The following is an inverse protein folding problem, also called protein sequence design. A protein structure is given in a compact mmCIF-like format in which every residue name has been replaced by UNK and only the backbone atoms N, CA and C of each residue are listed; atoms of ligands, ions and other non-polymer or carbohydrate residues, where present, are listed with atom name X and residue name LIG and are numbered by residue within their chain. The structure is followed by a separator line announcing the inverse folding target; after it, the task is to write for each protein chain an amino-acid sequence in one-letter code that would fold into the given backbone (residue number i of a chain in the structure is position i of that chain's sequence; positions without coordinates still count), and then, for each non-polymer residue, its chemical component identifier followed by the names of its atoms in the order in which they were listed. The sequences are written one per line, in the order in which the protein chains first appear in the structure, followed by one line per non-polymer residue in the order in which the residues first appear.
data_IF_950327872273
#
_entry.id   IF_950327872273
#
_cell.length_a   1.000
_cell.length_b   1.000
_cell.length_c   1.000
_cell.angle_alpha   90.00
_cell.angle_beta   90.00
_cell.angle_gamma   90.00
#
_symmetry.space_group_name_H-M   'P 1'
#
loop_
_entity.id
_entity.type
_entity.pdbx_description
1 polymer ?
#
# COMPACT_ATOMS: atom_id res chain seq x y z
N UNK A 1 30.12 35.28 -2.11
CA UNK A 1 29.10 34.92 -1.46
C UNK A 1 28.61 33.06 -1.81
N UNK A 2 28.69 31.86 -1.42
CA UNK A 2 28.04 30.72 -2.26
C UNK A 2 26.74 30.85 -2.60
N UNK A 3 26.44 30.57 -4.10
CA UNK A 3 25.07 30.34 -4.59
C UNK A 3 23.49 29.78 -3.31
N UNK A 4 23.17 30.42 -3.08
CA UNK A 4 22.19 29.56 -2.36
C UNK A 4 21.67 28.28 -2.89
N UNK A 5 21.40 27.60 -2.79
CA UNK A 5 21.09 26.19 -2.89
C UNK A 5 19.42 26.37 -3.70
N UNK A 6 18.90 26.50 -4.77
CA UNK A 6 17.86 26.49 -4.95
C UNK A 6 16.94 25.06 -5.31
N UNK A 7 16.31 25.31 -3.25
CA UNK A 7 15.06 24.07 -3.47
C UNK A 7 13.64 23.95 -3.85
N UNK A 8 13.19 22.66 -4.03
CA UNK A 8 12.46 22.62 -5.25
C UNK A 8 11.48 21.70 -4.54
N UNK A 9 10.05 21.70 -4.62
CA UNK A 9 8.98 21.19 -4.00
C UNK A 9 9.27 19.42 -3.77
N UNK A 10 10.02 18.54 -4.76
CA UNK A 10 10.62 17.36 -4.90
C UNK A 10 11.30 17.53 -3.72
N UNK A 11 12.40 18.55 -3.34
CA UNK A 11 13.40 17.88 -2.33
C UNK A 11 13.15 18.31 -1.12
N UNK A 12 11.56 18.72 -0.99
CA UNK A 12 10.73 19.18 -0.37
C UNK A 12 10.12 17.68 0.80
N UNK A 13 9.99 17.12 -0.57
CA UNK A 13 8.46 16.23 -0.68
C UNK A 13 9.45 15.13 0.03
N UNK A 14 10.72 14.57 -0.60
CA UNK A 14 11.55 13.86 -0.18
C UNK A 14 12.47 13.70 0.96
N UNK A 15 12.70 14.90 1.83
CA UNK A 15 13.30 15.16 2.48
C UNK A 15 11.83 15.21 4.13
N UNK A 16 10.69 15.67 3.97
CA UNK A 16 9.44 15.10 4.17
C UNK A 16 9.60 13.84 4.40
N UNK A 17 9.56 12.40 3.51
CA UNK A 17 9.71 11.17 3.42
C UNK A 17 10.58 10.68 4.45
N UNK A 18 11.72 10.85 4.20
CA UNK A 18 13.09 10.83 5.51
C UNK A 18 12.92 10.93 6.63
N UNK A 19 12.34 12.08 6.90
CA UNK A 19 11.64 12.62 8.39
C UNK A 19 10.61 11.36 9.01
N UNK A 20 10.06 11.08 8.00
CA UNK A 20 8.52 10.19 8.53
C UNK A 20 9.46 8.43 8.83
N UNK A 21 10.30 8.02 7.53
CA UNK A 21 10.58 6.88 7.49
C UNK A 21 11.97 6.99 9.56
N UNK A 22 12.57 7.55 9.28
CA UNK A 22 13.70 7.71 10.39
C UNK A 22 13.03 8.44 11.68
N UNK A 23 12.26 8.97 11.69
CA UNK A 23 11.75 9.91 13.18
C UNK A 23 10.08 9.28 13.86
N UNK A 24 9.80 9.12 13.01
CA UNK A 24 8.02 8.43 12.54
C UNK A 24 7.34 9.64 12.52
N UNK A 25 5.68 9.05 11.87
CA UNK A 25 4.74 10.54 11.67
C UNK A 25 4.75 11.51 12.84
N UNK A 26 5.19 11.65 14.03
CA UNK A 26 4.72 12.51 15.08
C UNK A 26 5.77 13.63 14.00
N UNK A 27 7.14 12.91 13.90
CA UNK A 27 8.25 14.16 13.75
C UNK A 27 7.93 14.85 12.59
N UNK A 28 6.76 14.73 11.87
CA UNK A 28 6.39 15.26 10.93
C UNK A 28 6.31 16.67 11.04
N UNK A 29 7.09 18.14 10.59
CA UNK A 29 6.82 19.51 10.83
C UNK A 29 7.72 20.39 9.99
N UNK A 30 7.45 21.02 9.64
CA UNK A 30 8.51 22.45 8.53
C UNK A 30 9.63 22.83 9.34
N UNK A 31 9.82 22.51 10.66
CA UNK A 31 10.83 22.91 11.50
C UNK A 31 12.28 21.29 11.06
N UNK A 32 11.25 20.41 11.44
CA UNK A 32 11.98 18.99 10.49
C UNK A 32 12.64 19.03 9.32
N UNK A 33 11.51 19.18 8.53
CA UNK A 33 11.83 19.04 7.13
C UNK A 33 12.93 20.33 7.09
N UNK A 34 12.92 21.42 7.17
CA UNK A 34 14.03 22.60 7.15
C UNK A 34 15.60 21.92 7.94
N UNK A 35 15.53 21.44 8.60
CA UNK A 35 16.68 20.46 9.44
C UNK A 35 17.23 19.70 8.59
N UNK A 36 16.33 18.73 7.94
CA UNK A 36 16.58 17.64 7.15
C UNK A 36 17.53 18.09 6.00
N UNK A 37 16.79 19.23 5.46
CA UNK A 37 17.58 20.07 3.97
C UNK A 37 18.32 21.07 4.04
N UNK A 38 18.97 21.19 5.89
CA UNK A 38 20.02 22.44 6.05
C UNK A 38 19.54 23.72 5.53
N UNK A 39 18.29 23.92 5.35
CA UNK A 39 18.00 24.95 5.23
C UNK A 39 17.36 26.21 6.10
N UNK A 40 16.86 26.74 6.01
CA UNK A 40 15.62 28.04 6.94
C UNK A 40 14.05 27.16 6.82
N UNK A 41 13.03 27.54 7.17
CA UNK A 41 11.70 27.21 6.77
C UNK A 41 11.24 28.50 5.66
N UNK A 42 11.61 29.43 5.25
CA UNK A 42 11.28 29.73 4.15
C UNK A 42 10.78 29.36 3.13
N UNK A 43 11.82 28.28 2.54
CA UNK A 43 11.62 27.71 1.86
C UNK A 43 10.08 26.93 1.26
N UNK A 44 10.22 26.10 2.58
CA UNK A 44 8.86 25.87 2.64
C UNK A 44 7.52 26.19 2.37
N UNK A 45 7.25 27.49 3.25
CA UNK A 45 6.61 28.38 2.51
C UNK A 45 6.29 28.94 1.49
N UNK A 46 7.36 28.78 0.41
CA UNK A 46 7.62 29.18 -0.66
C UNK A 46 6.59 28.22 -1.59
N UNK A 47 6.92 27.09 -1.53
CA UNK A 47 6.36 25.75 -2.38
C UNK A 47 5.12 25.71 -1.88
N UNK A 48 4.90 25.86 -0.92
CA UNK A 48 3.82 25.16 -0.41
C UNK A 48 2.57 26.18 1.04
N UNK A 49 1.35 26.34 0.71
CA UNK A 49 0.45 27.66 1.54
C UNK A 49 0.81 27.14 2.76
N UNK A 50 0.48 26.29 3.32
CA UNK A 50 0.90 25.85 4.73
C UNK A 50 1.11 24.30 4.84
N UNK A 51 1.11 23.65 6.07
CA UNK A 51 1.47 22.86 6.59
C UNK A 51 0.60 21.56 6.23
N UNK A 52 -0.46 21.70 6.10
CA UNK A 52 -1.31 20.68 5.53
C UNK A 52 -1.75 20.42 4.11
N UNK A 53 -1.63 21.10 3.14
CA UNK A 53 -0.91 21.23 2.04
C UNK A 53 -0.03 20.99 1.52
N UNK A 54 1.13 20.72 2.37
CA UNK A 54 2.17 19.88 2.36
C UNK A 54 2.09 18.05 2.44
N UNK A 55 1.59 18.27 3.67
CA UNK A 55 0.93 16.63 4.23
C UNK A 55 0.19 15.75 3.02
N UNK A 56 -0.89 16.57 2.71
CA UNK A 56 -1.74 15.94 1.34
C UNK A 56 -0.97 16.03 0.12
N UNK A 57 0.24 16.82 -0.26
CA UNK A 57 1.08 16.55 -1.28
C UNK A 57 1.87 15.75 -0.70
N UNK A 58 2.79 15.12 0.04
CA UNK A 58 3.19 14.25 0.47
C UNK A 58 2.80 13.22 0.37
N UNK A 59 1.15 13.06 0.60
CA UNK A 59 0.60 12.01 0.45
C UNK A 59 0.57 11.28 -0.56
N UNK A 60 0.28 12.47 -1.48
CA UNK A 60 0.15 11.61 -3.44
C UNK A 60 1.65 11.32 -3.54
N UNK A 61 2.68 12.25 -3.24
CA UNK A 61 3.91 11.50 -3.54
C UNK A 61 4.80 10.50 -2.92
N UNK A 62 4.39 10.31 -1.75
CA UNK A 62 4.66 8.69 -1.20
C UNK A 62 3.95 7.69 -1.63
N UNK A 63 2.49 7.92 -1.80
CA UNK A 63 1.53 6.89 -2.71
C UNK A 63 2.20 6.53 -4.08
N UNK A 64 2.86 7.49 -5.08
CA UNK A 64 3.11 7.21 -6.31
C UNK A 64 4.12 6.63 -6.20
N UNK A 65 5.39 7.24 -5.11
CA UNK A 65 6.80 6.77 -5.47
C UNK A 65 7.18 5.15 -5.25
N UNK A 66 6.04 5.02 -3.72
CA UNK A 66 6.95 3.30 -2.89
C UNK A 66 5.51 3.15 -2.94
N UNK A 67 4.03 2.83 -3.78
CA UNK A 67 3.27 1.72 -3.90
C UNK A 67 3.09 1.29 -5.29
N UNK A 68 3.88 1.55 -6.37
CA UNK A 68 4.15 0.98 -7.25
C UNK A 68 4.39 -0.46 -7.60
N UNK A 69 3.20 -1.42 -7.64
CA UNK A 69 3.25 -2.32 -8.10
C UNK A 69 3.07 -3.11 -9.38
N UNK A 70 3.94 -3.58 -9.83
CA UNK A 70 4.11 -4.64 -11.08
C UNK A 70 3.58 -5.90 -10.71
N UNK A 71 2.78 -6.41 -10.28
CA UNK A 71 2.30 -7.90 -10.24
C UNK A 71 2.46 -8.72 -11.64
N UNK A 72 2.53 -9.69 -11.17
CA UNK A 72 2.66 -10.98 -12.20
C UNK A 72 1.40 -11.80 -11.40
N UNK A 73 1.28 -12.00 -10.49
CA UNK A 73 -0.19 -12.79 -10.14
C UNK A 73 -0.89 -12.34 -9.29
N UNK A 74 -2.25 -12.79 -8.83
CA UNK A 74 -3.23 -12.04 -8.06
C UNK A 74 -2.29 -11.98 -6.74
N UNK A 75 -1.61 -13.08 -5.57
CA UNK A 75 -1.21 -12.82 -4.77
C UNK A 75 0.04 -11.84 -4.47
N UNK A 76 0.49 -11.30 -5.61
CA UNK A 76 1.81 -10.23 -5.95
C UNK A 76 1.53 -8.80 -5.04
N UNK A 77 0.12 -8.71 -5.22
CA UNK A 77 -0.74 -7.54 -4.66
C UNK A 77 -0.72 -7.18 -3.20
N UNK A 78 -1.12 -8.70 -2.67
CA UNK A 78 -1.43 -8.82 -1.16
C UNK A 78 -0.05 -8.99 -0.84
N UNK A 79 0.99 -9.80 -1.24
CA UNK A 79 2.39 -10.09 -0.81
C UNK A 79 3.11 -8.29 -1.03
N UNK A 80 3.47 -7.76 -1.65
CA UNK A 80 3.53 -6.22 -2.09
C UNK A 80 3.00 -5.82 -0.61
N UNK A 81 1.71 -5.37 0.16
CA UNK A 81 1.27 -4.51 0.56
C UNK A 81 1.93 -5.02 2.23
N UNK A 82 1.75 -6.77 2.19
CA UNK A 82 3.08 -7.18 3.36
C UNK A 82 4.61 -6.66 3.48
N UNK A 83 5.24 -6.57 2.85
CA UNK A 83 6.29 -6.01 2.35
C UNK A 83 6.45 -4.61 2.49
N UNK A 84 5.83 -4.35 2.40
CA UNK A 84 5.81 -2.63 2.30
C UNK A 84 5.27 -1.93 4.08
N UNK A 85 4.59 -2.96 4.64
CA UNK A 85 4.50 -3.25 5.98
C UNK A 85 5.66 -3.19 6.59
N UNK A 86 6.22 -4.13 6.27
CA UNK A 86 7.54 -4.80 6.94
C UNK A 86 8.82 -3.82 7.03
N UNK A 87 8.72 -3.38 5.60
CA UNK A 87 10.13 -2.69 5.16
C UNK A 87 9.86 -1.01 5.37
N UNK A 88 9.09 -0.57 5.45
CA UNK A 88 8.29 0.75 5.16
C UNK A 88 7.45 1.21 6.40
N UNK A 89 7.77 0.73 7.67
CA UNK A 89 6.46 0.44 9.11
C UNK A 89 6.24 2.00 9.29
N UNK A 90 6.72 2.95 8.91
CA UNK A 90 6.34 4.60 9.33
C UNK A 90 5.65 5.22 8.57
N UNK A 91 6.01 4.43 6.86
CA UNK A 91 5.41 5.16 5.74
C UNK A 91 4.12 4.75 5.80
N UNK A 92 4.10 3.17 6.08
CA UNK A 92 2.71 2.44 5.90
C UNK A 92 2.01 3.38 7.24
N UNK A 93 2.49 3.33 8.28
CA UNK A 93 1.46 4.35 8.82
C UNK A 93 1.07 5.41 8.49
N UNK A 94 1.63 6.50 8.03
CA UNK A 94 1.50 7.90 7.37
C UNK A 94 0.43 7.35 6.04
N UNK A 95 0.58 6.51 5.53
CA UNK A 95 -0.33 6.76 3.98
C UNK A 95 -1.51 5.81 4.75
N UNK A 96 -1.62 4.89 5.49
CA UNK A 96 -3.03 3.92 5.75
C UNK A 96 -3.50 3.47 6.84
N UNK A 97 -2.16 4.09 8.28
CA UNK A 97 -3.01 4.81 9.65
C UNK A 97 -3.38 6.19 9.80
N UNK A 98 -4.36 6.69 9.29
CA UNK A 98 -4.92 7.58 9.68
C UNK A 98 -6.60 8.14 9.74
N UNK A 99 -6.62 9.14 10.86
CA UNK A 99 -7.81 9.67 10.17
C UNK A 99 -8.34 10.13 8.38
N UNK A 100 -9.11 9.38 8.50
CA UNK A 100 -9.51 10.22 6.95
C UNK A 100 -10.74 11.34 7.11
N UNK A 101 -10.82 12.19 6.68
CA UNK A 101 -11.98 12.74 6.22
C UNK A 101 -13.37 11.87 4.72
N UNK A 102 -14.61 12.18 5.30
CA UNK A 102 -15.51 11.70 4.50
C UNK A 102 -15.02 11.34 2.88
N UNK A 103 -14.44 12.13 2.19
CA UNK A 103 -14.22 12.26 0.63
C UNK A 103 -12.86 11.52 0.48
N UNK A 104 -11.98 11.30 1.68
CA UNK A 104 -10.85 10.68 1.08
C UNK A 104 -11.13 8.94 1.22
N UNK A 105 -10.97 8.14 -0.24
CA UNK A 105 -11.08 7.46 -0.17
C UNK A 105 -9.87 6.85 -0.86
N UNK A 106 -8.80 5.96 -0.34
CA UNK A 106 -7.74 4.95 -1.26
C UNK A 106 -8.32 4.48 -1.86
N UNK A 107 -8.37 5.30 -3.35
CA UNK A 107 -8.51 3.90 -4.70
C UNK A 107 -7.23 3.07 -4.64
N UNK A 108 -7.97 2.12 -4.85
CA UNK A 108 -7.06 0.88 -5.30
C UNK A 108 -7.03 0.81 -6.88
N UNK A 109 -5.59 1.15 -6.81
CA UNK A 109 -5.39 1.70 -8.44
C UNK A 109 -5.18 0.40 -9.31
N UNK A 110 -5.14 -0.84 -8.90
CA UNK A 110 -5.16 -2.17 -9.64
C UNK A 110 -6.96 -2.64 -9.47
N UNK A 111 -7.56 -2.23 -8.86
CA UNK A 111 -8.66 -2.69 -8.78
C UNK A 111 -9.84 -3.75 -9.44
N UNK A 112 -10.22 -2.54 -11.08
CA UNK A 112 -9.99 -2.83 -12.40
C UNK A 112 -9.41 -3.66 -12.92
N UNK A 113 -8.36 -3.76 -12.77
CA UNK A 113 -7.54 -5.23 -13.32
C UNK A 113 -7.90 -6.56 -12.23
N UNK A 114 -7.90 -6.26 -10.93
CA UNK A 114 -7.65 -7.32 -10.05
C UNK A 114 -9.48 -7.82 -10.80
N UNK A 115 -10.31 -7.10 -10.44
CA UNK A 115 -11.79 -7.48 -10.80
C UNK A 115 -11.90 -8.39 -12.07
N UNK A 116 -11.34 -7.73 -13.10
CA UNK A 116 -11.16 -8.59 -14.18
C UNK A 116 -10.41 -9.85 -14.61
N UNK A 117 -9.53 -9.68 -13.80
CA UNK A 117 -8.47 -11.09 -13.70
C UNK A 117 -8.84 -12.24 -12.88
N UNK A 118 -9.96 -11.89 -12.06
CA UNK A 118 -10.71 -12.95 -10.82
C UNK A 118 -12.31 -13.11 -11.69
N UNK A 119 -12.48 -12.24 -12.44
CA UNK A 119 -13.94 -12.90 -13.72
C UNK A 119 -13.45 -13.24 -14.27
N UNK A 120 -12.40 -13.34 -15.17
CA UNK A 120 -11.70 -13.92 -16.24
C UNK A 120 -10.99 -14.95 -16.17
N UNK A 121 -10.18 -14.99 -15.66
CA UNK A 121 -9.18 -16.34 -14.96
C UNK A 121 -10.10 -17.56 -14.09
N UNK A 122 -10.94 -17.17 -12.99
CA UNK A 122 -11.52 -17.98 -12.07
C UNK A 122 -12.84 -18.09 -13.43
N UNK A 123 -13.92 -17.59 -13.78
CA UNK A 123 -14.79 -17.71 -14.52
C UNK A 123 -16.08 -17.20 -13.54
N UNK A 124 -15.64 -16.37 -12.58
CA UNK A 124 -16.69 -15.64 -12.11
C UNK A 124 -17.39 -14.67 -12.29
N UNK A 125 -18.63 -14.92 -11.67
CA UNK A 125 -19.48 -13.50 -11.92
C UNK A 125 -18.07 -12.37 -11.15
N UNK A 126 -18.91 -11.24 -12.08
CA UNK A 126 -18.57 -9.70 -11.20
C UNK A 126 -18.29 -9.44 -9.96
N UNK A 127 -20.17 -10.09 -9.16
CA UNK A 127 -20.43 -9.51 -7.96
C UNK A 127 -19.72 -10.52 -7.13
N UNK A 128 -19.33 -11.64 -7.31
CA UNK A 128 -18.63 -12.75 -6.00
C UNK A 128 -17.14 -12.11 -6.71
N UNK A 129 -16.57 -12.23 -7.54
CA UNK A 129 -15.54 -11.56 -7.55
C UNK A 129 -14.90 -10.67 -6.88
N UNK A 130 -15.98 -9.52 -6.82
CA UNK A 130 -15.91 -7.98 -5.90
C UNK A 130 -15.89 -8.44 -4.65
N UNK A 131 -16.80 -9.37 -4.11
CA UNK A 131 -17.12 -9.87 -2.57
C UNK A 131 -15.38 -10.51 -1.86
N UNK A 132 -14.94 -11.27 -3.02
CA UNK A 132 -14.33 -11.98 -2.80
C UNK A 132 -12.59 -11.29 -2.84
N UNK A 133 -12.98 -10.07 -3.73
CA UNK A 133 -11.36 -9.15 -3.37
C UNK A 133 -11.67 -8.33 -2.29
N UNK A 134 -12.56 -8.00 -2.04
CA UNK A 134 -12.85 -7.05 -0.67
C UNK A 134 -12.42 -7.71 0.57
N UNK A 135 -12.51 -9.28 0.65
CA UNK A 135 -12.38 -10.06 1.89
C UNK A 135 -10.95 -10.50 1.84
N UNK A 136 -10.23 -10.42 0.62
CA UNK A 136 -9.33 -10.35 0.50
C UNK A 136 -8.54 -9.54 1.07
N UNK A 137 -8.63 -7.97 0.62
CA UNK A 137 -7.92 -6.86 0.67
C UNK A 137 -8.32 -6.93 2.77
N UNK A 138 -9.29 -6.72 3.28
CA UNK A 138 -9.68 -6.89 4.60
C UNK A 138 -8.57 -7.84 5.04
N UNK A 139 -8.63 -9.14 4.95
CA UNK A 139 -7.52 -9.91 5.45
C UNK A 139 -5.96 -9.53 5.49
N UNK A 140 -5.56 -9.14 4.18
CA UNK A 140 -4.30 -8.72 3.93
C UNK A 140 -3.92 -7.37 4.53
N UNK A 141 -4.94 -6.71 4.37
CA UNK A 141 -5.06 -5.09 5.52
C UNK A 141 -4.62 -5.33 6.87
N UNK A 142 -5.26 -5.86 7.35
CA UNK A 142 -5.59 -6.74 8.94
C UNK A 142 -3.95 -6.76 8.96
N UNK A 143 -3.48 -8.12 8.38
CA UNK A 143 -2.10 -8.38 8.90
C UNK A 143 -0.90 -7.25 8.24
N UNK A 144 -1.07 -6.60 7.01
CA UNK A 144 -0.08 -5.25 7.43
C UNK A 144 -0.27 -3.99 8.33
N UNK A 145 -1.45 -4.03 9.04
CA UNK A 145 -1.32 -2.99 10.36
C UNK A 145 -0.60 -3.77 11.29
N UNK A 146 -0.93 -5.48 11.86
CA UNK A 146 -0.42 -6.18 12.74
C UNK A 146 0.76 -5.71 12.44
N UNK A 147 1.79 -6.21 11.12
CA UNK A 147 3.49 -6.20 10.97
C UNK A 147 4.01 -4.59 11.11
N UNK A 148 3.40 -3.76 10.23
CA UNK A 148 3.55 -1.97 10.92
C UNK A 148 3.52 -1.31 12.01
N UNK A 149 2.54 -2.32 12.94
CA UNK A 149 2.51 -1.89 13.97
C UNK A 149 3.55 -2.64 15.28
N UNK A 150 4.33 -3.37 14.48
CA UNK A 150 5.07 -4.36 15.87
C UNK A 150 4.14 -5.52 16.53
N UNK A 151 2.77 -5.31 16.24
CA UNK A 151 1.94 -5.97 16.92
C UNK A 151 1.74 -8.07 16.58
N UNK A 152 2.39 -8.21 15.71
CA UNK A 152 2.78 -9.31 15.18
C UNK A 152 3.99 -9.35 14.44
N UNK A 153 5.06 -9.98 14.96
CA UNK A 153 6.19 -10.92 13.69
C UNK A 153 5.59 -11.81 12.44
N UNK A 154 5.55 -11.32 11.63
CA UNK A 154 5.26 -12.61 10.36
C UNK A 154 6.41 -12.74 9.49
N UNK A 155 6.78 -13.77 9.19
CA UNK A 155 7.67 -14.56 8.04
C UNK A 155 7.16 -14.60 7.20
N UNK A 156 8.35 -14.28 6.40
CA UNK A 156 8.13 -14.44 4.40
C UNK A 156 6.86 -15.84 4.83
N UNK A 157 7.43 -16.66 4.63
CA UNK A 157 7.26 -18.01 4.73
C UNK A 157 5.35 -17.99 5.10
N UNK A 158 5.18 -17.40 6.22
CA UNK A 158 3.92 -17.05 7.24
C UNK A 158 3.43 -16.40 5.89
N UNK A 159 3.56 -15.40 5.80
CA UNK A 159 2.99 -14.33 4.82
C UNK A 159 2.29 -14.76 3.30
N UNK A 160 3.18 -15.62 2.66
CA UNK A 160 2.85 -16.80 1.53
C UNK A 160 2.11 -17.81 1.73
N UNK A 161 1.92 -18.41 3.23
CA UNK A 161 1.02 -19.22 3.51
C UNK A 161 -0.16 -18.88 3.78
N UNK A 162 -0.88 -17.71 4.23
CA UNK A 162 -1.92 -17.14 5.09
C UNK A 162 -2.44 -16.28 3.78
N UNK A 163 -1.98 -15.68 3.46
CA UNK A 163 -2.59 -15.40 1.77
C UNK A 163 -3.22 -16.64 0.70
N UNK A 164 -2.12 -17.42 0.98
CA UNK A 164 -2.83 -18.66 -0.02
C UNK A 164 -3.76 -19.64 0.65
N UNK A 165 -3.73 -19.89 2.07
CA UNK A 165 -4.74 -20.49 2.70
C UNK A 165 -6.19 -19.85 2.52
N UNK A 166 -6.62 -18.63 2.89
CA UNK A 166 -7.15 -17.60 2.96
C UNK A 166 -7.78 -17.63 1.54
N UNK A 167 -6.77 -17.63 0.56
CA UNK A 167 -7.75 -17.47 -1.08
C UNK A 167 -8.41 -18.67 -1.15
N UNK A 168 -7.54 -20.11 -0.99
CA UNK A 168 -8.37 -21.51 -1.30
C UNK A 168 -9.51 -21.30 -0.18
N UNK A 169 -9.73 -20.81 0.62
CA UNK A 169 -11.29 -20.78 1.79
C UNK A 169 -12.04 -19.81 0.89
N UNK A 170 -11.83 -19.25 0.51
CA UNK A 170 -12.41 -17.55 -0.47
C UNK A 170 -12.94 -18.60 -1.88
N UNK A 171 -12.37 -19.37 -2.75
CA UNK A 171 -12.17 -19.73 -3.74
C UNK A 171 -13.42 -20.74 -3.27
N UNK A 172 -13.15 -21.65 -2.54
CA UNK A 172 -14.01 -22.57 -2.56
C UNK A 172 -15.61 -22.42 -1.86
N UNK A 173 -15.41 -21.08 -0.81
CA UNK A 173 -17.20 -20.94 -0.99
C UNK A 173 -17.34 -20.24 -2.04
N UNK A 174 -16.75 -19.21 -2.94
CA UNK A 174 -17.48 -18.99 -4.04
C UNK A 174 -18.02 -19.43 -4.88
N UNK A 175 -16.92 -20.42 -5.45
CA UNK A 175 -16.91 -21.60 -6.79
C UNK A 175 -17.67 -22.97 -5.91
N UNK A 176 -18.06 -23.02 -4.76
CA UNK A 176 -18.98 -24.14 -4.17
C UNK A 176 -17.92 -25.31 -4.84
N UNK A 177 -16.48 -25.36 -4.34
CA UNK A 177 -15.47 -26.70 -4.48
C UNK A 177 -15.01 -27.21 -3.68
N UNK A 178 -15.88 -28.60 -3.64
CA UNK A 178 -15.59 -29.34 -2.50
C UNK A 178 -14.68 -30.30 -2.33
N UNK A 179 -13.73 -30.72 -3.47
CA UNK A 179 -12.44 -31.26 -3.73
C UNK A 179 -11.01 -30.21 -3.70
N UNK A 180 -10.11 -31.14 -3.43
CA UNK A 180 -8.92 -30.53 -3.62
C UNK A 180 -8.43 -29.85 -4.72
N UNK A 181 -8.26 -31.34 -5.48
CA UNK A 181 -8.10 -31.15 -7.25
C UNK A 181 -8.40 -29.82 -7.53
N UNK A 182 -9.67 -29.76 -8.12
CA UNK A 182 -10.53 -28.90 -8.24
C UNK A 182 -9.97 -27.73 -7.77
N UNK A 183 -9.94 -27.47 -6.38
CA UNK A 183 -9.02 -26.09 -6.04
C UNK A 183 -7.91 -25.90 -6.37
N UNK A 184 -7.21 -26.88 -6.55
CA UNK A 184 -5.65 -26.43 -6.92
C UNK A 184 -5.69 -26.12 -8.38
N UNK A 185 -6.78 -26.64 -9.52
CA UNK A 185 -6.85 -26.49 -10.55
C UNK A 185 -7.14 -24.98 -10.59
N UNK A 186 -7.87 -24.12 -9.84
CA UNK A 186 -8.70 -23.19 -9.60
C UNK A 186 -6.62 -21.99 -9.31
N UNK A 187 -6.51 -22.34 -8.41
CA UNK A 187 -5.60 -21.50 -7.68
C UNK A 187 -4.45 -21.59 -9.17
N UNK A 188 -4.17 -22.22 -9.63
CA UNK A 188 -3.10 -22.10 -10.86
C UNK A 188 -3.34 -21.29 -11.70
N UNK A 189 -4.71 -21.46 -12.23
CA UNK A 189 -5.21 -19.75 -13.45
C UNK A 189 -5.07 -18.96 -12.29
N UNK A 190 -5.47 -18.57 -11.21
CA UNK A 190 -5.27 -17.27 -10.78
C UNK A 190 -3.85 -16.95 -10.62
N UNK A 191 -3.04 -17.54 -11.06
CA UNK A 191 -1.35 -17.42 -10.76
C UNK A 191 -0.71 -16.80 -12.32
N UNK A 192 -1.96 -16.23 -13.40
CA UNK A 192 -1.27 -16.15 -14.67
C UNK A 192 -2.00 -14.38 -14.61
N UNK A 193 -2.02 -13.52 -14.43
CA UNK A 193 -2.07 -11.78 -15.01
C UNK A 193 -2.94 -12.26 -16.64
N UNK A 194 -4.02 -11.96 -17.18
CA UNK A 194 -4.07 -11.94 -18.05
C UNK A 194 -3.21 -10.64 -19.00
N UNK A 195 -2.99 -11.09 -20.32
CA UNK A 195 -1.79 -10.05 -21.25
C UNK A 195 -3.09 -8.55 -21.63
#
# INVERSE_FOLDING_TARGET
MPARKKIYKEDILEAAVRVVREQGVSALSVRNIAKELHVSTQPLYSEFENFDSLKEELLLFAREKYIQIHPHRYKDFGLALLHFAKDEKELFKFIFIRSRDKEEQIEDVNYDLTIKLLSENLEMDTHSAKELHKKMQYYTYSMAVMIATGYRNISEEEMDRELTDIFKIMLRHYKKIDNEEECDHWLERARDLPE
#
